data_IF_848758702419
#
_entry.id   IF_848758702419
#
_cell.length_a   1.000
_cell.length_b   1.000
_cell.length_c   1.000
_cell.angle_alpha   90.00
_cell.angle_beta   90.00
_cell.angle_gamma   90.00
#
_symmetry.space_group_name_H-M   'P 1'
#
loop_
_entity.id
_entity.type
_entity.pdbx_description
1 polymer ?
#
# COMPACT_ATOMS: atom_id res chain seq x y z
N UNK A 1 6.49 12.69 1.86
CA UNK A 1 5.06 12.43 2.34
C UNK A 1 4.85 13.25 3.52
N UNK A 2 3.65 13.72 4.02
CA UNK A 2 3.28 14.28 5.47
C UNK A 2 3.51 13.06 6.29
N UNK A 3 4.29 12.85 7.49
CA UNK A 3 4.49 12.05 8.53
C UNK A 3 4.19 12.68 10.20
N UNK A 4 3.84 12.09 10.70
CA UNK A 4 3.25 12.54 11.97
C UNK A 4 4.25 11.39 13.25
N UNK A 5 5.35 12.39 13.67
CA UNK A 5 6.58 11.73 14.57
C UNK A 5 6.33 11.85 16.03
N UNK A 6 6.21 10.63 16.83
CA UNK A 6 5.33 10.55 17.77
C UNK A 6 6.89 10.17 18.94
N UNK A 7 7.25 10.89 19.90
CA UNK A 7 7.77 11.13 21.24
C UNK A 7 7.50 10.18 22.22
N UNK A 8 8.03 9.80 23.17
CA UNK A 8 8.01 9.09 23.93
C UNK A 8 7.84 10.06 25.14
N UNK A 9 7.95 9.37 26.56
CA UNK A 9 6.85 10.16 27.57
C UNK A 9 8.81 10.95 27.90
N UNK A 10 10.07 10.21 27.51
CA UNK A 10 11.38 11.00 27.29
C UNK A 10 11.62 12.11 26.46
N UNK A 11 10.72 12.12 25.91
CA UNK A 11 10.95 13.17 24.10
C UNK A 11 12.03 12.83 23.30
N UNK A 12 12.33 11.16 23.06
CA UNK A 12 12.62 10.46 22.15
C UNK A 12 11.74 10.23 21.07
N UNK A 13 11.86 10.04 19.93
CA UNK A 13 11.35 9.70 18.47
C UNK A 13 11.78 8.22 19.05
N UNK A 14 10.37 7.67 18.74
CA UNK A 14 10.41 5.98 18.45
C UNK A 14 9.73 5.71 18.07
N UNK A 15 8.58 6.00 17.31
CA UNK A 15 7.92 5.70 16.15
C UNK A 15 7.04 6.75 15.36
N UNK A 16 6.72 6.93 13.68
CA UNK A 16 6.01 7.38 13.25
C UNK A 16 4.80 7.15 12.75
N UNK A 17 4.16 7.32 12.31
CA UNK A 17 2.62 7.37 11.64
C UNK A 17 2.27 7.90 10.46
N UNK A 18 2.02 7.28 9.41
CA UNK A 18 1.40 7.46 8.11
C UNK A 18 0.38 7.37 7.97
N UNK A 19 -1.04 8.30 7.09
CA UNK A 19 -2.24 7.98 7.10
C UNK A 19 -1.91 7.11 5.72
N UNK A 20 -2.86 6.43 6.34
CA UNK A 20 -3.15 4.77 5.66
C UNK A 20 -4.22 5.02 3.97
N UNK A 21 -4.58 6.60 3.87
CA UNK A 21 -5.76 7.05 2.53
C UNK A 21 -4.56 7.69 1.66
N UNK A 22 -3.34 7.58 1.77
CA UNK A 22 -2.17 8.01 1.10
C UNK A 22 -1.14 7.05 0.87
N UNK A 23 -1.21 5.91 1.86
CA UNK A 23 0.01 4.79 1.27
C UNK A 23 -0.62 3.88 1.81
N UNK A 24 -0.91 2.64 1.32
CA UNK A 24 -1.11 1.25 1.61
C UNK A 24 -0.28 0.15 2.22
N UNK A 25 -0.85 -0.76 3.01
CA UNK A 25 0.40 -1.74 3.40
C UNK A 25 1.56 -2.23 2.61
N UNK A 26 1.07 -2.86 1.35
CA UNK A 26 1.96 -3.32 0.02
C UNK A 26 2.81 -1.79 -0.39
N UNK A 27 2.46 -0.54 -0.14
CA UNK A 27 2.97 0.53 -0.67
C UNK A 27 4.22 0.89 0.29
N UNK A 28 3.83 0.68 1.71
CA UNK A 28 4.94 1.12 2.71
C UNK A 28 5.61 -0.14 2.76
N UNK A 29 5.53 -1.53 2.58
CA UNK A 29 6.46 -2.74 2.16
C UNK A 29 7.54 -2.30 1.03
N UNK A 30 6.43 -1.56 -0.11
CA UNK A 30 7.55 -1.45 -1.44
C UNK A 30 8.28 -0.08 -1.51
N UNK A 31 8.23 1.16 -0.85
CA UNK A 31 8.95 2.05 -0.64
C UNK A 31 10.29 1.65 0.34
N UNK A 32 9.93 0.33 1.17
CA UNK A 32 11.28 0.30 2.44
C UNK A 32 12.18 -0.56 1.19
N UNK A 33 11.64 -1.31 0.24
CA UNK A 33 12.40 -2.23 -0.47
C UNK A 33 13.28 -1.25 -1.85
N UNK A 34 12.89 0.32 -1.93
CA UNK A 34 13.99 1.21 -2.53
C UNK A 34 14.32 1.84 -1.82
N UNK A 35 14.41 1.39 -0.48
CA UNK A 35 15.38 2.17 0.38
C UNK A 35 16.80 1.76 0.73
N UNK A 36 17.48 2.35 0.65
CA UNK A 36 18.72 1.36 0.63
C UNK A 36 19.41 1.14 1.88
N UNK A 37 20.10 -0.44 1.79
CA UNK A 37 20.29 -1.18 3.09
C UNK A 37 19.29 -1.17 3.96
N UNK A 38 17.86 -1.17 3.50
CA UNK A 38 16.70 -2.13 3.74
C UNK A 38 16.35 -3.23 3.86
N UNK A 39 16.34 -4.59 4.23
CA UNK A 39 16.25 -5.73 4.42
C UNK A 39 14.73 -6.28 4.51
N UNK A 40 14.06 -6.78 3.90
CA UNK A 40 12.39 -6.84 4.15
C UNK A 40 12.32 -8.34 4.17
N UNK A 41 12.23 -8.70 5.68
CA UNK A 41 11.90 -9.71 6.57
C UNK A 41 10.82 -10.52 6.29
N UNK A 42 9.26 -9.67 6.42
CA UNK A 42 8.21 -10.36 6.47
C UNK A 42 7.84 -9.18 5.64
N UNK A 43 7.10 -9.59 4.25
CA UNK A 43 6.00 -8.96 3.42
C UNK A 43 4.70 -8.58 3.92
N UNK A 44 3.77 -7.71 3.48
CA UNK A 44 2.17 -7.72 4.00
C UNK A 44 1.26 -9.29 3.36
N UNK A 45 0.87 -9.60 4.31
CA UNK A 45 -0.15 -10.55 3.56
C UNK A 45 -1.44 -10.24 4.16
N UNK A 46 -2.44 -10.58 2.97
CA UNK A 46 -4.49 -10.25 3.73
C UNK A 46 -4.79 -10.96 4.85
N UNK A 47 -3.84 -11.45 5.28
CA UNK A 47 -4.38 -11.84 7.21
C UNK A 47 -3.45 -11.46 8.17
N UNK A 48 -2.45 -11.50 7.98
CA UNK A 48 -1.51 -10.33 8.85
C UNK A 48 -2.79 -9.36 9.46
N UNK A 49 -2.39 -9.42 10.98
CA UNK A 49 -3.62 -8.66 11.68
C UNK A 49 -2.71 -7.27 12.28
N UNK A 50 -2.04 -7.58 13.14
CA UNK A 50 -1.26 -6.36 13.42
C UNK A 50 0.02 -5.88 12.85
N UNK A 51 0.90 -6.56 13.30
CA UNK A 51 2.35 -6.27 12.41
C UNK A 51 2.33 -7.03 11.01
N UNK A 52 2.16 -6.16 9.68
CA UNK A 52 2.12 -6.52 8.47
C UNK A 52 3.28 -6.54 8.12
N UNK A 53 4.61 -5.60 8.34
CA UNK A 53 6.03 -5.92 7.71
C UNK A 53 6.51 -5.58 8.79
N UNK A 54 7.72 -6.41 8.26
CA UNK A 54 9.38 -6.23 9.26
C UNK A 54 10.15 -6.62 8.64
N UNK A 55 11.15 -5.52 8.44
CA UNK A 55 12.72 -5.38 7.96
C UNK A 55 13.75 -4.97 8.97
N UNK A 56 15.33 -5.14 8.07
CA UNK A 56 16.08 -5.14 8.91
C UNK A 56 16.77 -3.90 8.28
N UNK A 57 17.09 -2.71 9.36
CA UNK A 57 18.30 -1.81 8.77
C UNK A 57 19.29 -1.59 9.68
N UNK A 58 20.66 -1.49 9.41
CA UNK A 58 21.78 -1.24 9.68
C UNK A 58 21.86 -2.10 11.22
N UNK A 59 21.36 -3.40 10.63
CA UNK A 59 21.33 -4.49 12.38
C UNK A 59 19.95 -4.25 13.30
N UNK A 60 19.38 -3.95 13.07
CA UNK A 60 18.25 -2.85 13.88
C UNK A 60 16.40 -3.81 13.31
N UNK A 61 15.97 -4.36 13.59
CA UNK A 61 14.53 -4.72 13.17
C UNK A 61 13.48 -3.86 13.40
N UNK A 62 12.88 -3.13 12.51
CA UNK A 62 11.59 -2.26 12.45
C UNK A 62 10.75 -2.92 12.18
N UNK A 63 9.64 -2.75 12.61
CA UNK A 63 8.24 -3.56 12.14
C UNK A 63 7.27 -2.40 11.64
N UNK A 64 6.34 -2.43 10.95
CA UNK A 64 4.58 -1.78 10.70
C UNK A 64 3.52 -2.65 10.72
N UNK A 65 2.63 -1.64 11.85
CA UNK A 65 1.47 -2.28 12.65
C UNK A 65 0.61 -1.00 12.00
N UNK A 66 -0.64 -1.73 11.87
CA UNK A 66 -2.04 -0.74 12.02
C UNK A 66 -2.65 -0.51 13.56
N UNK A 67 -2.27 0.71 14.64
CA UNK A 67 -2.56 0.21 16.10
C UNK A 67 -4.60 0.73 16.01
N UNK A 68 -4.46 -0.42 17.08
CA UNK A 68 -6.32 -0.08 17.24
C UNK A 68 -7.08 -0.48 16.89
N UNK A 69 -6.83 -0.80 15.27
CA UNK A 69 -7.94 -1.57 14.05
C UNK A 69 -8.85 -0.56 13.74
N UNK A 70 -8.38 0.52 14.18
CA UNK A 70 -9.06 1.88 13.64
C UNK A 70 -7.90 2.01 12.25
N UNK A 71 -8.54 1.69 10.70
CA UNK A 71 -7.68 1.51 9.71
C UNK A 71 -7.57 2.91 9.42
N UNK A 72 -7.00 3.73 10.03
CA UNK A 72 -6.57 5.20 9.22
C UNK A 72 -5.75 5.65 9.62
N UNK A 73 -4.34 4.99 9.98
CA UNK A 73 -2.83 5.34 10.04
C UNK A 73 -2.46 3.71 10.45
N UNK A 74 -0.46 3.68 9.92
CA UNK A 74 0.33 2.70 9.89
C UNK A 74 1.43 3.49 11.02
N UNK A 75 1.85 2.79 11.45
CA UNK A 75 3.17 2.88 12.53
C UNK A 75 3.97 2.30 12.24
N UNK A 76 5.19 3.12 11.73
CA UNK A 76 6.47 1.93 12.00
C UNK A 76 6.76 2.52 13.19
N UNK A 77 7.30 1.53 13.94
CA UNK A 77 8.43 1.58 15.12
C UNK A 77 9.09 0.98 15.49
N UNK A 78 10.73 1.84 15.95
CA UNK A 78 11.72 1.50 15.87
C UNK A 78 12.01 0.56 17.02
N UNK A 79 12.61 -0.34 17.56
CA UNK A 79 13.54 -0.60 18.59
C UNK A 79 14.01 0.30 18.82
N UNK A 80 13.90 -0.55 20.45
CA UNK A 80 15.17 0.59 21.58
C UNK A 80 16.76 0.77 20.78
N UNK A 81 17.00 1.99 20.89
CA UNK A 81 18.07 2.29 20.50
C UNK A 81 18.83 2.70 19.19
N UNK A 82 17.47 2.93 17.96
CA UNK A 82 17.55 2.75 16.70
C UNK A 82 16.56 3.70 16.46
N UNK A 83 17.23 5.71 16.93
CA UNK A 83 16.42 6.82 17.02
C UNK A 83 16.67 7.31 15.93
N UNK A 84 18.91 7.18 15.47
CA UNK A 84 19.05 7.48 13.93
C UNK A 84 18.60 6.96 12.92
N UNK A 85 18.55 5.38 13.13
CA UNK A 85 18.13 4.89 12.07
C UNK A 85 16.40 5.08 11.54
N UNK A 86 15.65 5.30 12.96
CA UNK A 86 14.34 5.56 12.78
C UNK A 86 14.20 7.23 11.84
N UNK A 87 15.53 8.01 12.24
CA UNK A 87 15.29 9.71 11.57
C UNK A 87 15.82 9.54 9.97
N UNK A 88 16.32 8.69 9.68
CA UNK A 88 17.17 8.36 8.30
C UNK A 88 15.82 8.05 7.51
N UNK A 89 15.02 6.52 8.02
CA UNK A 89 13.67 6.18 7.68
C UNK A 89 12.65 7.32 7.38
N UNK A 90 12.58 8.00 8.48
CA UNK A 90 11.18 9.21 8.13
C UNK A 90 11.50 10.00 7.10
N UNK A 91 12.74 10.79 7.22
CA UNK A 91 13.36 11.25 6.18
C UNK A 91 12.79 11.01 4.70
N UNK A 92 13.06 9.92 4.69
CA UNK A 92 13.12 8.84 3.48
C UNK A 92 11.81 9.22 3.17
N UNK A 93 10.85 8.89 3.90
CA UNK A 93 9.57 8.43 3.60
C UNK A 93 8.80 10.21 3.60
N UNK A 94 9.35 11.17 4.16
CA UNK A 94 9.67 12.49 4.12
C UNK A 94 9.56 13.07 2.34
N UNK A 95 10.89 12.53 2.30
CA UNK A 95 11.30 12.61 0.49
C UNK A 95 10.11 12.09 -0.36
N UNK A 96 10.00 10.82 0.10
CA UNK A 96 9.07 9.64 -0.92
C UNK A 96 7.92 9.99 -1.59
N UNK A 97 7.41 9.83 -2.48
CA UNK A 97 5.94 9.99 -3.05
C UNK A 97 4.95 8.59 -2.56
N UNK A 98 4.02 9.00 -1.72
CA UNK A 98 3.43 8.01 -1.32
C UNK A 98 2.75 6.84 -2.34
N UNK A 99 2.89 5.90 -2.07
CA UNK A 99 2.50 4.40 -2.86
C UNK A 99 1.20 3.95 -2.44
N UNK A 100 -0.12 4.09 -2.98
CA UNK A 100 -1.50 3.48 -2.80
C UNK A 100 -1.52 2.35 -3.28
N UNK A 101 -1.10 0.95 -2.85
CA UNK A 101 -1.24 0.11 -3.13
C UNK A 101 -2.69 -0.25 -3.52
N UNK A 102 -3.02 -0.58 -4.85
CA UNK A 102 -4.37 -0.95 -5.00
C UNK A 102 -4.23 -0.94 -7.01
N UNK A 103 -3.00 -0.56 -7.01
CA UNK A 103 -3.04 -0.17 -9.08
C UNK A 103 -3.05 -2.00 -8.98
N UNK A 104 -2.93 -2.87 -8.82
CA UNK A 104 -3.38 -4.10 -9.34
C UNK A 104 -4.74 -4.54 -9.50
N UNK A 105 -5.05 -4.41 -8.39
CA UNK A 105 -6.38 -4.48 -8.28
C UNK A 105 -7.51 -4.02 -8.74
N UNK A 106 -7.19 -2.82 -8.58
CA UNK A 106 -7.96 -1.52 -9.30
C UNK A 106 -7.91 -2.02 -10.88
N UNK A 107 -6.86 -1.56 -11.33
CA UNK A 107 -6.17 -2.19 -12.90
C UNK A 107 -6.91 -3.51 -13.26
N UNK A 108 -7.41 -4.47 -12.27
CA UNK A 108 -7.43 -6.11 -12.75
C UNK A 108 -9.18 -5.73 -12.78
N UNK A 109 -9.53 -4.87 -11.80
CA UNK A 109 -11.20 -4.70 -11.64
C UNK A 109 -11.80 -3.59 -12.86
N UNK A 110 -10.83 -3.04 -13.23
CA UNK A 110 -11.07 -2.05 -14.27
C UNK A 110 -11.03 -2.58 -15.77
N UNK A 111 -9.82 -3.69 -15.84
CA UNK A 111 -9.66 -4.28 -17.33
C UNK A 111 -10.97 -5.62 -17.43
N UNK A 112 -11.35 -6.32 -15.87
CA UNK A 112 -12.59 -7.26 -15.93
C UNK A 112 -13.71 -6.45 -16.08
N UNK A 113 -14.34 -5.25 -15.86
CA UNK A 113 -15.10 -4.29 -15.82
C UNK A 113 -15.15 -4.05 -17.58
N UNK A 114 -14.08 -4.21 -17.89
CA UNK A 114 -13.97 -3.29 -19.17
C UNK A 114 -14.50 -4.64 -20.49
N UNK A 115 -13.83 -5.44 -20.10
CA UNK A 115 -13.89 -7.03 -20.89
C UNK A 115 -15.43 -7.10 -20.75
N UNK A 116 -16.04 -7.18 -19.66
CA UNK A 116 -17.44 -7.74 -19.75
C UNK A 116 -18.51 -6.44 -20.49
N UNK A 117 -17.92 -5.08 -20.13
CA UNK A 117 -18.70 -4.14 -21.41
C UNK A 117 -18.51 -4.24 -22.19
N UNK A 118 -17.55 -4.90 -23.43
CA UNK A 118 -17.17 -4.57 -24.51
C UNK A 118 -18.08 -6.53 -25.46
N UNK A 119 -18.37 -7.40 -24.05
CA UNK A 119 -18.69 -8.62 -24.87
C UNK A 119 -20.23 -8.10 -24.66
N UNK A 120 -20.82 -7.15 -23.70
CA UNK A 120 -22.20 -7.27 -23.47
C UNK A 120 -22.42 -6.11 -24.73
N UNK A 121 -21.54 -5.23 -25.43
CA UNK A 121 -21.77 -3.57 -26.20
C UNK A 121 -21.56 -5.09 -27.89
N UNK A 122 -20.59 -5.73 -27.88
CA UNK A 122 -20.71 -6.85 -29.28
C UNK A 122 -21.77 -7.72 -29.17
N UNK A 123 -22.52 -8.21 -28.19
CA UNK A 123 -23.40 -9.33 -28.30
C UNK A 123 -24.98 -8.40 -28.49
N UNK A 124 -25.00 -6.96 -27.99
CA UNK A 124 -26.01 -5.85 -28.54
C UNK A 124 -25.83 -5.90 -30.46
N UNK A 125 -24.80 -5.52 -30.41
CA UNK A 125 -24.60 -5.20 -32.18
C UNK A 125 -25.08 -6.50 -32.79
N UNK A 126 -24.29 -7.27 -32.24
CA UNK A 126 -24.48 -9.05 -33.31
C UNK A 126 -26.14 -9.31 -33.08
N UNK A 127 -27.05 -8.74 -32.37
CA UNK A 127 -28.42 -9.00 -32.29
C UNK A 127 -29.38 -7.96 -33.44
N UNK A 128 -28.78 -6.52 -32.81
CA UNK A 128 -29.32 -5.85 -34.24
C UNK A 128 -28.81 -6.21 -35.60
N UNK A 129 -27.86 -6.69 -35.79
CA UNK A 129 -27.44 -7.30 -37.15
C UNK A 129 -28.22 -8.26 -38.03
N UNK A 130 -29.07 -9.36 -36.58
CA UNK A 130 -29.59 -10.39 -36.73
C UNK A 130 -30.85 -9.96 -36.81
N UNK A 131 -31.45 -8.97 -36.30
CA UNK A 131 -32.49 -8.52 -36.36
C UNK A 131 -33.02 -8.04 -37.88
N UNK A 132 -32.08 -7.26 -38.09
CA UNK A 132 -32.17 -6.07 -39.45
C UNK A 132 -31.87 -7.43 -40.84
N UNK A 133 -31.14 -8.65 -40.82
CA UNK A 133 -30.82 -9.37 -41.55
C UNK A 133 -32.31 -10.30 -42.05
N UNK A 134 -33.02 -10.22 -40.87
CA UNK A 134 -34.50 -11.04 -41.25
C UNK A 134 -35.65 -10.64 -40.90
N UNK A 135 -35.37 -8.86 -41.16
CA UNK A 135 -36.65 -8.25 -41.17
C UNK A 135 -36.51 -7.87 -43.12
N UNK A 136 -35.58 -8.02 -43.13
CA UNK A 136 -34.82 -7.57 -44.64
C UNK A 136 -34.35 -8.42 -45.72
N UNK A 137 -34.92 -9.30 -45.22
CA UNK A 137 -34.23 -10.61 -46.28
C UNK A 137 -35.68 -11.60 -46.44
#
# INVERSE_FOLDING_TARGET
MEIERLLNDEGKFRCFQVNNQKVSRNGMAKMLSKFAGAEITHWPKCYDDEIFCEFLYKGFKFEILEPYGDNTTYDLVAPEGAQTELEEIAQYFEASKAIKGGDLGHAAFFISSWLIKSVIFVAVIYGIVQVFKYVFS
#
